data_IF_450350583802
#
_entry.id   IF_450350583802
#
_cell.length_a   1.000
_cell.length_b   1.000
_cell.length_c   1.000
_cell.angle_alpha   90.00
_cell.angle_beta   90.00
_cell.angle_gamma   90.00
#
_symmetry.space_group_name_H-M   'P 1'
#
loop_
_entity.id
_entity.type
_entity.pdbx_description
1 polymer ?
#
# COMPACT_ATOMS: atom_id res chain seq x y z
N UNK A 1 -15.59 -1.40 -7.93
CA UNK A 1 -14.69 -2.22 -8.89
C UNK A 1 -13.59 -1.97 -8.50
N UNK A 2 -12.54 -3.37 -8.63
CA UNK A 2 -11.32 -2.75 -8.69
C UNK A 2 -10.84 -2.15 -9.77
N UNK A 3 -9.48 -1.76 -9.61
CA UNK A 3 -8.80 -0.92 -10.73
C UNK A 3 -8.50 -1.85 -11.86
N UNK A 4 -8.33 -1.67 -13.30
CA UNK A 4 -7.71 -2.51 -14.50
C UNK A 4 -6.39 -1.74 -14.51
N UNK A 5 -5.63 -1.09 -13.77
CA UNK A 5 -4.09 -0.05 -13.93
C UNK A 5 -2.89 -1.02 -13.16
N UNK A 6 -2.42 -2.00 -14.70
CA UNK A 6 -1.37 -2.74 -14.27
C UNK A 6 -0.07 -2.55 -13.25
N UNK A 7 0.33 -1.07 -12.83
CA UNK A 7 0.79 -0.44 -11.65
C UNK A 7 0.15 -0.16 -10.88
N UNK A 8 -1.18 -0.59 -10.45
CA UNK A 8 -2.17 -0.31 -9.05
C UNK A 8 -2.44 1.11 -9.39
N UNK A 9 -3.82 1.24 -8.38
CA UNK A 9 -4.08 2.70 -7.67
C UNK A 9 -3.56 2.56 -6.84
N UNK A 10 -3.59 3.78 -6.39
CA UNK A 10 -3.80 4.57 -5.03
C UNK A 10 -4.18 6.17 -5.15
N UNK A 11 -5.72 6.21 -4.38
CA UNK A 11 -5.85 7.68 -4.14
C UNK A 11 -6.06 7.87 -2.40
N UNK A 12 -6.41 9.42 -2.26
CA UNK A 12 -6.16 9.98 -0.73
C UNK A 12 -7.15 10.63 -1.15
N UNK A 13 -7.72 10.81 0.00
CA UNK A 13 -8.86 11.66 -0.07
C UNK A 13 -8.55 12.16 1.69
N UNK A 14 -8.79 13.30 2.11
CA UNK A 14 -8.80 14.22 3.47
C UNK A 14 -9.79 14.90 3.67
N UNK A 15 -11.06 14.31 4.57
CA UNK A 15 -12.17 14.61 5.08
C UNK A 15 -12.00 15.06 6.59
N UNK A 16 -12.31 16.09 7.06
CA UNK A 16 -12.28 15.91 8.58
C UNK A 16 -11.66 15.37 9.76
N UNK A 17 -10.46 15.73 8.96
CA UNK A 17 -8.63 15.15 9.65
C UNK A 17 -8.71 14.16 9.57
N UNK A 18 -9.14 13.21 8.69
CA UNK A 18 -8.97 11.61 8.12
C UNK A 18 -8.39 11.45 6.71
N UNK A 19 -7.40 11.09 6.49
CA UNK A 19 -6.18 10.77 5.28
C UNK A 19 -7.35 9.52 5.23
N UNK A 20 -8.52 9.28 4.18
CA UNK A 20 -8.50 7.21 3.33
C UNK A 20 -7.56 7.64 2.52
N UNK A 21 -6.68 6.43 2.59
CA UNK A 21 -5.80 6.21 1.77
C UNK A 21 -6.40 4.68 0.72
N UNK A 22 -6.86 4.79 -0.50
CA UNK A 22 -7.57 3.51 -0.83
C UNK A 22 -6.16 3.49 -2.04
N UNK A 23 -5.66 1.94 -1.59
CA UNK A 23 -5.18 0.88 -3.52
C UNK A 23 -5.99 -0.04 -3.85
N UNK A 24 -5.77 -0.10 -4.91
CA UNK A 24 -6.17 -1.29 -5.78
C UNK A 24 -5.21 -1.75 -6.98
N UNK A 25 -5.09 -3.00 -7.51
CA UNK A 25 -4.53 -3.50 -8.26
C UNK A 25 -5.40 -4.62 -9.14
N UNK A 26 -5.57 -4.88 -10.37
CA UNK A 26 -6.47 -5.94 -10.84
C UNK A 26 -6.10 -7.44 -10.44
N UNK A 27 -4.84 -7.47 -9.64
CA UNK A 27 -3.85 -9.16 -10.08
C UNK A 27 -4.57 -8.82 -8.34
N UNK A 28 -5.96 -8.92 -7.77
CA UNK A 28 -6.59 -9.16 -6.34
C UNK A 28 -6.24 -8.19 -5.55
N UNK A 29 -5.29 -6.83 -5.93
CA UNK A 29 -5.03 -5.67 -4.60
C UNK A 29 -3.52 -6.55 -4.38
N UNK A 30 -2.34 -7.20 -5.44
CA UNK A 30 -1.47 -7.59 -5.16
C UNK A 30 -0.48 -5.83 -5.06
N UNK A 31 0.55 -6.29 -4.24
CA UNK A 31 1.65 -4.53 -4.46
C UNK A 31 2.23 -5.37 -5.13
N UNK A 32 2.96 -4.42 -6.60
CA UNK A 32 3.90 -4.50 -7.42
C UNK A 32 4.70 -2.98 -6.56
N UNK A 33 5.90 -3.20 -7.16
CA UNK A 33 7.35 -1.87 -6.39
C UNK A 33 6.79 -0.87 -6.30
N UNK A 34 6.27 -0.84 -7.70
CA UNK A 34 5.86 1.18 -8.02
C UNK A 34 4.70 1.17 -6.99
N UNK A 35 3.69 0.54 -7.02
CA UNK A 35 2.56 0.86 -5.99
C UNK A 35 2.80 0.84 -4.58
N UNK A 36 4.13 -0.05 -3.89
CA UNK A 36 4.61 0.30 -2.69
C UNK A 36 5.19 1.71 -2.27
N UNK A 37 6.08 1.66 -3.55
CA UNK A 37 7.02 3.15 -2.94
C UNK A 37 5.70 4.14 -2.92
N UNK A 38 4.78 4.21 -4.06
CA UNK A 38 3.66 5.42 -3.86
C UNK A 38 2.94 5.30 -2.71
N UNK A 39 2.81 4.36 -1.87
CA UNK A 39 2.06 4.09 -0.76
C UNK A 39 3.35 4.86 0.18
N UNK A 40 4.60 4.29 0.44
CA UNK A 40 5.41 4.88 1.42
C UNK A 40 5.90 6.30 1.12
N UNK A 41 5.54 7.07 -0.13
CA UNK A 41 5.41 8.32 -0.26
C UNK A 41 4.35 9.27 0.64
N UNK A 42 3.17 8.28 0.17
CA UNK A 42 2.21 9.24 0.35
C UNK A 42 1.73 8.89 2.09
N UNK A 43 2.36 7.91 2.52
CA UNK A 43 2.19 7.71 4.05
C UNK A 43 3.18 8.76 4.56
N UNK A 44 4.72 8.94 4.41
CA UNK A 44 5.47 10.00 4.95
C UNK A 44 5.20 11.58 4.29
N UNK A 45 4.15 11.49 3.47
CA UNK A 45 3.52 13.04 3.42
C UNK A 45 2.38 13.35 4.03
N UNK A 46 1.63 12.55 4.30
CA UNK A 46 0.58 12.63 5.16
C UNK A 46 1.01 12.66 6.41
N UNK A 47 2.49 11.95 7.19
CA UNK A 47 3.02 12.10 8.33
C UNK A 47 3.49 13.61 8.66
N UNK A 48 3.47 14.32 7.53
CA UNK A 48 4.08 15.48 7.71
C UNK A 48 2.90 16.81 7.64
N UNK A 49 1.52 16.64 7.60
CA UNK A 49 -0.09 17.15 7.11
C UNK A 49 -0.36 17.18 8.86
N UNK A 50 -0.25 18.51 9.24
CA UNK A 50 -0.92 18.40 10.44
C UNK A 50 -2.71 18.80 10.02
N UNK A 51 -3.40 18.93 8.86
CA UNK A 51 -4.66 18.78 9.21
C UNK A 51 -4.74 17.23 9.02
N UNK A 52 -4.32 16.43 9.38
CA UNK A 52 -4.59 14.80 9.29
C UNK A 52 -4.13 14.25 10.66
N UNK A 53 -5.14 13.75 11.56
CA UNK A 53 -4.94 13.05 12.51
C UNK A 53 -5.12 11.88 12.19
N UNK A 54 -5.60 11.25 11.63
CA UNK A 54 -5.78 9.75 11.46
C UNK A 54 -6.34 9.13 10.09
N UNK A 55 -5.52 8.52 10.05
CA UNK A 55 -5.25 7.08 8.36
C UNK A 55 -5.86 5.84 8.33
N UNK A 56 -7.19 6.37 7.45
CA UNK A 56 -7.76 4.56 7.48
C UNK A 56 -7.05 4.76 5.72
N UNK A 57 -6.76 3.29 5.94
CA UNK A 57 -6.20 2.58 4.78
C UNK A 57 -6.87 1.20 4.27
N UNK A 58 -7.59 1.19 2.90
CA UNK A 58 -8.41 0.13 2.38
C UNK A 58 -7.97 -0.06 0.97
N UNK A 59 -8.24 -0.84 0.98
CA UNK A 59 -8.09 -1.71 -0.38
C UNK A 59 -9.53 -1.40 -1.32
N UNK A 60 -9.24 -0.99 -2.67
CA UNK A 60 -10.82 -1.15 -3.60
C UNK A 60 -11.41 -2.44 -3.38
N UNK A 61 -12.64 -2.55 -3.34
CA UNK A 61 -13.73 -3.66 -4.44
C UNK A 61 -13.89 -4.25 -2.78
N UNK A 62 -14.45 -5.26 -2.68
CA UNK A 62 -15.05 -6.09 -1.99
C UNK A 62 -14.87 -7.63 -1.48
N UNK A 63 -13.74 -7.80 -2.06
CA UNK A 63 -13.29 -9.36 -2.17
C UNK A 63 -11.71 -9.43 -1.74
N UNK A 64 -10.91 -8.83 -2.21
CA UNK A 64 -9.52 -8.99 -1.42
C UNK A 64 -9.12 -7.92 -0.85
N UNK A 65 -8.77 -8.15 0.52
CA UNK A 65 -7.78 -6.51 0.82
C UNK A 65 -6.66 -6.63 -0.03
N UNK A 66 -5.62 -7.54 0.22
CA UNK A 66 -4.30 -7.75 -0.29
C UNK A 66 -3.96 -9.02 -0.86
N UNK A 67 -3.63 -9.59 -1.95
CA UNK A 67 -3.22 -10.78 -2.17
C UNK A 67 -1.41 -10.88 -2.00
N UNK A 68 -0.88 -10.04 -1.75
CA UNK A 68 0.36 -9.85 -1.24
C UNK A 68 1.44 -9.67 -2.36
N UNK A 69 2.70 -10.26 -2.74
CA UNK A 69 3.31 -9.31 -3.51
C UNK A 69 3.11 -9.86 -4.79
N UNK A 70 3.42 -8.74 -5.57
CA UNK A 70 3.70 -8.81 -7.06
C UNK A 70 4.25 -10.50 -7.47
N UNK A 71 3.29 -11.50 -8.15
CA UNK A 71 4.00 -12.54 -8.55
C UNK A 71 4.83 -12.73 -9.55
N UNK A 72 4.69 -12.01 -10.30
CA UNK A 72 5.70 -11.61 -11.46
C UNK A 72 6.62 -10.60 -11.58
N UNK A 73 6.98 -10.06 -10.38
CA UNK A 73 7.89 -9.82 -9.76
C UNK A 73 8.72 -10.53 -8.66
N UNK A 74 8.13 -10.89 -8.29
CA UNK A 74 8.71 -12.32 -7.51
C UNK A 74 9.95 -13.58 -8.42
N UNK A 75 8.91 -13.78 -9.44
CA UNK A 75 9.20 -14.88 -10.21
C UNK A 75 10.63 -14.45 -10.84
N UNK A 76 10.78 -12.89 -10.97
CA UNK A 76 11.45 -12.07 -11.87
C UNK A 76 12.74 -11.84 -11.06
N UNK A 77 13.39 -12.26 -9.94
CA UNK A 77 14.00 -11.96 -9.13
C UNK A 77 15.02 -12.70 -9.46
N UNK A 78 16.51 -12.44 -9.79
CA UNK A 78 17.44 -12.77 -10.31
C UNK A 78 18.54 -13.42 -9.70
N UNK A 79 19.04 -12.63 -8.85
CA UNK A 79 20.39 -12.66 -7.65
C UNK A 79 19.90 -11.83 -6.34
N UNK A 80 20.72 -11.33 -5.60
CA UNK A 80 20.56 -11.20 -4.09
C UNK A 80 20.17 -9.69 -4.13
N UNK A 81 20.29 -8.83 -5.30
CA UNK A 81 20.52 -7.04 -4.90
C UNK A 81 19.01 -7.20 -5.52
N UNK A 82 18.38 -7.83 -6.85
CA UNK A 82 16.54 -8.23 -7.04
C UNK A 82 16.08 -8.43 -5.78
N UNK A 83 16.15 -9.42 -4.89
CA UNK A 83 15.57 -9.57 -3.56
C UNK A 83 15.49 -8.77 -2.89
N UNK A 84 16.95 -8.02 -2.42
CA UNK A 84 17.08 -7.14 -1.52
C UNK A 84 16.21 -5.85 -1.95
N UNK A 85 15.97 -5.76 -3.22
CA UNK A 85 15.08 -4.44 -3.76
C UNK A 85 13.92 -4.60 -3.58
N UNK A 86 13.20 -5.84 -3.91
CA UNK A 86 12.19 -6.19 -3.61
C UNK A 86 11.58 -6.41 -2.63
N UNK A 87 12.14 -7.27 -1.69
CA UNK A 87 11.70 -7.19 -0.05
C UNK A 87 11.51 -6.14 0.62
N UNK A 88 12.55 -4.61 0.52
CA UNK A 88 12.86 -3.34 0.74
C UNK A 88 11.52 -2.48 0.71
N UNK A 89 11.02 -3.20 -0.42
CA UNK A 89 9.71 -2.31 -0.71
C UNK A 89 8.49 -2.70 0.58
N UNK A 90 8.18 -3.72 0.89
CA UNK A 90 7.37 -3.71 2.16
C UNK A 90 8.20 -3.41 3.14
N UNK A 91 9.56 -3.75 3.77
CA UNK A 91 10.28 -2.71 4.84
C UNK A 91 10.40 -1.27 5.06
N UNK A 92 9.76 -0.86 3.71
CA UNK A 92 9.70 1.00 3.61
C UNK A 92 7.99 1.15 3.48
N UNK A 93 7.35 0.20 3.42
CA UNK A 93 6.39 0.87 4.14
C UNK A 93 5.14 1.07 5.51
N UNK A 94 6.22 -0.61 5.87
CA UNK A 94 6.15 -1.10 7.40
C UNK A 94 6.42 0.34 8.12
N UNK A 95 8.31 0.96 7.84
CA UNK A 95 8.50 1.54 8.04
C UNK A 95 8.32 3.01 8.05
N UNK A 96 7.26 3.23 7.01
CA UNK A 96 6.78 4.42 6.98
C UNK A 96 5.28 5.00 7.90
N UNK A 97 4.99 3.66 7.89
CA UNK A 97 3.57 3.64 8.92
C UNK A 97 3.94 3.82 10.20
N UNK A 98 4.90 2.83 10.47
CA UNK A 98 5.77 2.93 12.07
C UNK A 98 5.81 4.29 12.58
N UNK A 99 6.72 5.03 11.24
CA UNK A 99 7.05 6.23 11.84
C UNK A 99 5.86 7.64 11.39
N UNK A 100 5.26 7.29 11.14
CA UNK A 100 4.40 7.72 10.67
C UNK A 100 3.75 9.21 11.84
N UNK A 101 3.85 8.78 13.24
CA UNK A 101 2.97 9.64 14.54
C UNK A 101 1.67 9.87 14.09
N UNK A 102 1.05 8.86 13.78
CA UNK A 102 -0.72 9.01 13.30
C UNK A 102 -0.97 8.24 13.33
N UNK A 103 -2.48 7.60 13.79
CA UNK A 103 -3.03 6.37 14.14
C UNK A 103 -3.41 6.01 12.68
N UNK A 104 -3.09 4.77 12.31
CA UNK A 104 -3.10 4.12 10.99
C UNK A 104 -4.34 2.73 11.58
N UNK A 105 -5.52 3.14 10.84
CA UNK A 105 -6.66 1.95 10.96
C UNK A 105 -6.47 1.30 9.63
N UNK A 106 -6.46 -0.14 9.44
CA UNK A 106 -6.91 -0.79 8.59
C UNK A 106 -7.73 -1.06 8.58
N UNK A 107 -8.51 -0.75 7.32
CA UNK A 107 -9.85 -1.56 7.31
C UNK A 107 -10.56 -2.65 6.50
N UNK A 108 -10.18 -3.12 6.87
CA UNK A 108 -9.88 -4.81 5.84
C UNK A 108 -11.27 -5.32 5.53
N UNK A 109 -11.75 -5.66 4.50
CA UNK A 109 -12.97 -5.97 3.86
C UNK A 109 -12.71 -7.31 2.84
N UNK A 110 -12.03 -7.89 3.19
CA UNK A 110 -11.41 -9.27 2.40
C UNK A 110 -10.53 -10.24 2.92
N UNK A 111 -10.06 -11.07 1.64
CA UNK A 111 -8.75 -11.78 2.30
C UNK A 111 -7.79 -11.41 2.13
N UNK A 112 -6.94 -11.58 3.07
CA UNK A 112 -5.38 -10.69 3.18
C UNK A 112 -4.44 -11.58 3.75
N UNK A 113 -3.48 -11.55 2.42
CA UNK A 113 -2.56 -13.01 2.67
C UNK A 113 -1.17 -12.40 2.14
N UNK A 114 -0.16 -12.40 2.92
CA UNK A 114 1.30 -11.97 2.62
C UNK A 114 1.82 -10.94 2.95
N UNK A 115 2.48 -10.52 2.00
CA UNK A 115 3.10 -8.91 2.60
C UNK A 115 2.09 -7.88 3.29
#
# INVERSE_FOLDING_TARGET
>A
MTTERQQGSLYVSIQNKIATIEFGHPASNSFPSELLARLTNELNYIAKNDAVHVVILKSEGERAFCAGASFNELVAISNLDDGEKFFSGFANVINAMRSCGKLIIGRIQGKTVGG
#
